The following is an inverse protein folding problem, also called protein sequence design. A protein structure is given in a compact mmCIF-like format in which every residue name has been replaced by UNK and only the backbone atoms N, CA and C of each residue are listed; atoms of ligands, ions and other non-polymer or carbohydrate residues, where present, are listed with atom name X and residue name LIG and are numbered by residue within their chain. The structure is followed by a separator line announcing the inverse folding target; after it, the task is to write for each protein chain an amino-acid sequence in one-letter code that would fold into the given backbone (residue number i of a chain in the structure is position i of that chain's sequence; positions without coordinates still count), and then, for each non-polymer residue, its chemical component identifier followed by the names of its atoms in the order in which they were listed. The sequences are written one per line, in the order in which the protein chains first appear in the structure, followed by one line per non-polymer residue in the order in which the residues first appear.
data_IF_282152031815
#
_entry.id   IF_282152031815
#
_cell.length_a   1.000
_cell.length_b   1.000
_cell.length_c   1.000
_cell.angle_alpha   90.00
_cell.angle_beta   90.00
_cell.angle_gamma   90.00
#
_symmetry.space_group_name_H-M   'P 1'
#
loop_
_entity.id
_entity.type
_entity.pdbx_description
1 polymer ?
#
# COMPACT_ATOMS: atom_id res chain seq x y z
N UNK A 1 21.78 -23.50 -5.51
CA UNK A 1 20.79 -23.05 -6.48
C UNK A 1 19.46 -23.19 -6.05
N UNK A 2 19.09 -23.43 -4.92
CA UNK A 2 17.33 -23.53 -4.80
C UNK A 2 16.63 -22.84 -3.46
N UNK A 3 15.95 -21.94 -4.29
CA UNK A 3 15.21 -21.03 -3.46
C UNK A 3 13.58 -21.24 -4.30
N UNK A 4 13.40 -22.36 -4.42
CA UNK A 4 12.31 -22.95 -4.89
C UNK A 4 11.99 -24.03 -3.29
N UNK A 5 11.17 -23.74 -2.38
CA UNK A 5 10.72 -24.04 -1.01
C UNK A 5 9.57 -23.47 -0.81
N UNK A 6 8.65 -23.43 -1.61
CA UNK A 6 6.86 -23.66 -0.49
C UNK A 6 7.20 -22.70 0.28
N UNK A 7 6.09 -21.67 -0.13
CA UNK A 7 5.24 -21.06 0.77
C UNK A 7 3.99 -21.32 -0.29
N UNK A 8 3.55 -22.35 -0.54
CA UNK A 8 1.97 -22.94 -1.39
C UNK A 8 1.38 -23.71 -0.60
N UNK A 9 1.22 -22.60 1.28
CA UNK A 9 0.14 -23.31 1.81
C UNK A 9 -0.92 -22.38 1.62
N UNK A 10 -2.16 -23.30 1.10
CA UNK A 10 -3.32 -22.41 0.90
C UNK A 10 -3.91 -21.73 2.46
N UNK A 11 -3.39 -21.28 3.56
CA UNK A 11 -3.52 -20.66 4.16
C UNK A 11 -4.36 -19.59 4.41
N UNK A 12 -5.44 -20.00 4.18
CA UNK A 12 -6.84 -18.74 4.27
C UNK A 12 -6.11 -18.31 5.61
N UNK A 13 -5.72 -17.47 5.71
CA UNK A 13 -4.95 -16.52 7.13
C UNK A 13 -6.10 -15.49 6.79
N UNK A 14 -6.79 -15.30 7.76
CA UNK A 14 -7.72 -14.04 7.88
C UNK A 14 -6.92 -13.45 9.07
N UNK A 15 -6.62 -12.18 9.01
CA UNK A 15 -5.97 -11.29 10.08
C UNK A 15 -6.95 -9.83 10.15
N UNK A 16 -7.37 -9.82 11.45
CA UNK A 16 -7.94 -8.74 11.91
C UNK A 16 -6.84 -8.02 12.15
N UNK A 17 -7.25 -6.76 11.95
CA UNK A 17 -6.08 -5.68 12.68
C UNK A 17 -8.01 -4.38 13.20
N UNK A 18 -7.23 -3.10 13.69
CA UNK A 18 -7.90 -2.22 14.74
C UNK A 18 -9.17 -1.96 13.88
N UNK A 19 -9.34 -1.31 12.36
CA UNK A 19 -10.28 -1.29 11.97
C UNK A 19 -10.38 -1.94 10.50
N UNK A 20 -9.62 -2.68 10.03
CA UNK A 20 -9.61 -3.91 8.81
C UNK A 20 -9.33 -5.10 8.99
N UNK A 21 -9.64 -5.70 8.27
CA UNK A 21 -9.47 -7.61 8.19
C UNK A 21 -8.56 -7.34 6.66
N UNK A 22 -7.78 -8.34 6.81
CA UNK A 22 -6.48 -9.00 5.89
C UNK A 22 -7.14 -10.30 5.14
N UNK A 23 -7.28 -10.46 4.21
CA UNK A 23 -8.49 -12.14 4.56
C UNK A 23 -7.05 -12.63 3.03
N UNK A 24 -6.22 -13.97 2.85
CA UNK A 24 -5.87 -14.18 2.30
C UNK A 24 -6.85 -15.34 1.72
N UNK A 25 -7.04 -15.66 0.31
CA UNK A 25 -8.22 -16.80 0.38
C UNK A 25 -7.53 -17.88 -0.74
N UNK A 26 -8.30 -18.34 -0.85
CA UNK A 26 -8.03 -20.10 -1.48
C UNK A 26 -7.60 -19.75 -2.74
N UNK A 27 -7.96 -18.62 -3.85
CA UNK A 27 -7.66 -18.36 -4.74
C UNK A 27 -6.31 -18.13 -5.20
N UNK A 28 -5.63 -17.48 -4.07
CA UNK A 28 -4.61 -16.99 -4.13
C UNK A 28 -5.05 -15.22 -3.80
N UNK A 29 -5.87 -14.73 -4.40
CA UNK A 29 -6.29 -13.15 -4.13
C UNK A 29 -6.16 -12.94 -2.76
N UNK A 30 -5.87 -11.66 -2.31
CA UNK A 30 -6.10 -10.63 -1.59
C UNK A 30 -7.41 -9.73 -1.09
N UNK A 31 -7.85 -9.72 -0.04
CA UNK A 31 -9.27 -9.16 0.53
C UNK A 31 -8.65 -8.48 1.35
N UNK A 32 -9.30 -6.91 1.38
CA UNK A 32 -9.11 -6.14 2.59
C UNK A 32 -10.63 -5.53 2.90
N UNK A 33 -11.19 -5.80 4.16
CA UNK A 33 -12.55 -5.00 4.26
C UNK A 33 -12.87 -4.37 5.52
N UNK A 34 -13.48 -3.96 6.00
CA UNK A 34 -13.40 -3.32 7.12
C UNK A 34 -13.79 -4.18 8.44
N UNK A 35 -13.14 -4.05 9.53
CA UNK A 35 -13.67 -5.37 10.54
C UNK A 35 -15.29 -4.95 10.98
N UNK A 36 -15.67 -5.61 10.71
CA UNK A 36 -17.08 -6.44 11.13
C UNK A 36 -18.16 -5.87 10.36
N UNK A 37 -17.85 -5.82 9.17
CA UNK A 37 -18.29 -5.74 7.88
C UNK A 37 -18.67 -6.83 7.16
N UNK A 38 -19.57 -7.51 7.20
CA UNK A 38 -20.02 -8.82 6.70
C UNK A 38 -20.75 -9.09 5.34
N UNK A 39 -21.01 -7.67 5.04
CA UNK A 39 -21.52 -7.69 3.43
C UNK A 39 -20.69 -7.28 2.54
N UNK A 40 -19.97 -8.41 1.74
CA UNK A 40 -19.43 -8.75 0.60
C UNK A 40 -18.79 -7.34 -0.27
N UNK A 41 -20.23 -6.19 -0.24
CA UNK A 41 -19.97 -5.08 -1.05
C UNK A 41 -19.20 -3.83 -0.97
N UNK A 42 -18.71 -4.41 0.19
CA UNK A 42 -17.35 -3.20 0.72
C UNK A 42 -16.16 -3.71 0.74
N UNK A 43 -15.19 -4.73 0.25
CA UNK A 43 -14.18 -5.30 0.06
C UNK A 43 -13.52 -4.18 -0.95
N UNK A 44 -12.40 -4.60 -0.97
CA UNK A 44 -11.31 -4.25 -1.86
C UNK A 44 -10.93 -5.61 -2.20
N UNK A 45 -11.02 -6.22 -3.12
CA UNK A 45 -10.61 -7.62 -3.91
C UNK A 45 -9.15 -7.35 -4.78
N UNK A 46 -8.01 -7.97 -4.03
CA UNK A 46 -6.28 -8.00 -4.95
C UNK A 46 -6.22 -9.13 -5.43
N UNK A 47 -6.20 -9.29 -7.00
CA UNK A 47 -5.38 -10.33 -7.73
C UNK A 47 -4.44 -11.60 -7.06
N UNK A 48 -3.82 -10.54 -6.34
CA UNK A 48 -2.94 -11.22 -5.02
C UNK A 48 -2.28 -10.13 -3.52
N UNK A 49 -1.64 -10.78 -3.06
CA UNK A 49 -0.92 -9.95 -1.81
C UNK A 49 0.21 -9.12 -2.12
N UNK A 50 0.80 -9.68 -3.37
CA UNK A 50 1.67 -8.77 -4.13
C UNK A 50 1.58 -7.93 -5.14
N UNK A 51 0.25 -7.76 -5.18
CA UNK A 51 -0.65 -6.73 -5.98
C UNK A 51 -0.47 -5.32 -4.91
N UNK A 52 -0.79 -5.51 -3.79
CA UNK A 52 -1.23 -4.98 -2.63
C UNK A 52 0.24 -4.28 -2.30
N UNK A 53 1.40 -5.03 -2.37
CA UNK A 53 2.38 -4.37 -2.08
C UNK A 53 3.00 -3.40 -3.04
N UNK A 54 3.05 -3.93 -4.22
CA UNK A 54 3.09 -3.23 -5.63
C UNK A 54 2.35 -1.69 -5.61
N UNK A 55 1.22 -1.89 -4.61
CA UNK A 55 0.40 -0.53 -5.07
C UNK A 55 1.28 0.82 -3.78
N UNK A 56 1.18 -0.41 -2.53
CA UNK A 56 1.92 0.61 -1.92
C UNK A 56 3.51 1.19 -2.14
N UNK A 57 4.33 0.36 -2.85
CA UNK A 57 5.42 1.16 -3.60
C UNK A 57 5.66 2.06 -3.92
N UNK A 58 4.32 2.03 -5.06
CA UNK A 58 4.02 2.74 -5.59
C UNK A 58 3.87 4.37 -5.49
N UNK A 59 3.00 4.34 -4.21
CA UNK A 59 2.62 5.50 -3.53
C UNK A 59 3.75 6.38 -2.98
N UNK A 60 3.76 7.67 -2.65
CA UNK A 60 4.78 8.79 -2.57
C UNK A 60 4.90 8.59 -1.01
N UNK A 61 5.58 9.13 -0.48
CA UNK A 61 6.55 8.50 1.16
C UNK A 61 4.98 9.27 1.67
N UNK A 62 5.00 10.37 1.65
CA UNK A 62 3.67 10.46 2.41
C UNK A 62 2.20 10.55 1.85
N UNK A 63 1.35 9.91 1.89
CA UNK A 63 0.03 9.56 1.03
C UNK A 63 -1.44 9.47 2.23
N UNK A 64 -2.19 9.98 1.02
CA UNK A 64 -3.93 10.12 1.50
C UNK A 64 -4.06 9.08 0.59
N UNK A 65 -5.55 9.10 1.03
CA UNK A 65 -6.79 8.95 0.46
C UNK A 65 -6.96 9.29 -1.10
N UNK A 66 -6.72 10.52 -1.49
CA UNK A 66 -6.28 10.96 -2.64
C UNK A 66 -5.37 10.16 -3.74
N UNK A 67 -3.95 9.94 -2.54
CA UNK A 67 -2.85 9.72 -3.41
C UNK A 67 -3.47 8.11 -4.14
N UNK A 68 -4.08 7.17 -3.03
CA UNK A 68 -4.75 6.14 -3.34
C UNK A 68 -5.56 6.05 -4.53
N UNK A 69 -5.94 6.97 -5.14
CA UNK A 69 -7.66 7.41 -5.45
C UNK A 69 -7.13 7.24 -7.29
N UNK A 70 -5.72 8.08 -7.16
CA UNK A 70 -4.86 8.10 -8.59
C UNK A 70 -4.82 6.75 -9.03
N UNK A 71 -4.77 5.45 -8.33
CA UNK A 71 -4.36 4.38 -8.83
C UNK A 71 -5.61 3.93 -9.24
N UNK A 72 -6.58 4.24 -9.49
CA UNK A 72 -7.96 3.76 -9.80
C UNK A 72 -8.87 3.22 -9.16
N UNK A 73 -8.45 3.45 -7.77
CA UNK A 73 -9.42 2.83 -6.26
C UNK A 73 -10.17 3.89 -5.89
N UNK A 74 -11.45 3.87 -5.93
CA UNK A 74 -12.60 4.73 -5.49
C UNK A 74 -13.49 4.61 -4.58
N UNK A 75 -14.30 6.19 -3.90
CA UNK A 75 -14.82 5.98 -2.76
C UNK A 75 -14.43 5.86 -1.60
N UNK A 76 -14.82 5.20 -0.62
CA UNK A 76 -14.52 5.19 0.82
C UNK A 76 -13.39 3.23 0.41
N UNK A 77 -13.07 3.31 -0.10
CA UNK A 77 -11.88 2.17 -0.50
C UNK A 77 -10.73 2.92 -0.40
N UNK A 78 -10.80 4.29 -0.66
CA UNK A 78 -9.47 4.80 -0.68
C UNK A 78 -9.08 4.65 0.94
N UNK A 79 -10.30 5.36 1.69
CA UNK A 79 -9.66 5.60 3.28
C UNK A 79 -9.35 4.20 3.85
N UNK A 80 -9.86 3.44 3.33
CA UNK A 80 -10.15 2.02 4.34
C UNK A 80 -8.40 1.28 3.82
N UNK A 81 -7.95 1.26 2.49
CA UNK A 81 -6.79 1.04 2.16
C UNK A 81 -5.37 1.61 3.22
N UNK A 82 -5.81 3.25 3.28
CA UNK A 82 -4.66 4.09 4.13
C UNK A 82 -4.75 3.11 5.18
N UNK A 83 -5.62 2.99 5.96
CA UNK A 83 -5.40 2.62 7.20
C UNK A 83 -5.33 1.06 7.64
N UNK A 84 -5.51 0.20 6.28
CA UNK A 84 -4.86 -1.37 6.21
C UNK A 84 -3.58 -1.00 6.65
N UNK A 85 -2.98 -0.03 5.50
CA UNK A 85 -1.24 -0.01 5.46
C UNK A 85 -0.80 0.48 6.43
N UNK A 86 -0.88 1.42 7.16
CA UNK A 86 -0.90 1.71 8.83
C UNK A 86 -1.29 0.60 10.00
N UNK A 87 -2.24 -0.25 9.55
CA UNK A 87 -2.27 -1.62 10.44
C UNK A 87 -1.81 -2.70 10.28
N UNK A 88 -0.97 -2.42 9.26
CA UNK A 88 -0.62 -4.24 8.78
C UNK A 88 1.03 -4.13 8.75
N UNK A 89 1.91 -4.80 9.65
CA UNK A 89 3.22 -5.02 9.74
C UNK A 89 3.92 -5.03 8.79
N UNK A 90 3.37 -5.61 7.66
CA UNK A 90 4.41 -6.04 6.45
C UNK A 90 4.30 -4.75 5.42
N UNK A 91 3.87 -3.50 6.24
CA UNK A 91 4.11 -2.17 5.38
C UNK A 91 4.62 -1.25 5.96
N UNK A 92 6.01 -0.79 5.70
CA UNK A 92 6.49 0.20 6.92
C UNK A 92 5.95 1.88 6.95
N UNK A 93 5.00 2.01 7.57
CA UNK A 93 4.30 3.28 7.33
C UNK A 93 3.36 3.16 8.64
N UNK A 94 3.53 4.91 8.81
CA UNK A 94 2.77 5.17 10.31
C UNK A 94 1.46 6.52 9.97
N UNK A 95 0.70 6.76 10.82
CA UNK A 95 -0.13 7.65 10.45
C UNK A 95 0.30 8.87 11.25
N UNK A 96 0.81 10.04 10.04
CA UNK A 96 1.08 11.54 10.56
C UNK A 96 0.06 12.24 10.75
N UNK A 97 -1.40 11.89 10.13
CA UNK A 97 -2.58 13.07 10.42
C UNK A 97 -3.53 12.23 10.76
N UNK A 98 -4.39 12.37 11.04
CA UNK A 98 -5.94 11.67 11.51
C UNK A 98 -7.29 12.38 10.85
N UNK A 99 -6.80 13.74 10.32
CA UNK A 99 -7.80 14.58 9.19
C UNK A 99 -7.08 15.58 8.54
N UNK A 100 -6.93 15.66 7.67
CA UNK A 100 -7.31 14.17 6.38
C UNK A 100 -6.11 12.86 6.93
N UNK A 101 -6.94 11.98 7.18
CA UNK A 101 -6.33 10.97 7.16
C UNK A 101 -4.90 10.68 6.29
N UNK A 102 -3.58 10.35 7.09
CA UNK A 102 -2.42 10.65 5.86
C UNK A 102 -1.40 9.71 6.70
N UNK A 103 -0.91 8.90 6.16
CA UNK A 103 0.51 7.78 6.49
C UNK A 103 1.47 8.60 5.89
N UNK A 104 2.54 7.90 6.79
CA UNK A 104 3.89 8.11 5.74
C UNK A 104 5.01 7.18 6.50
N UNK A 105 5.55 6.58 4.93
CA UNK A 105 6.77 5.54 4.92
C UNK A 105 7.97 5.82 5.99
N UNK A 106 8.17 4.76 6.61
CA UNK A 106 9.28 4.94 7.91
C UNK A 106 11.03 4.64 7.31
N UNK A 107 10.75 3.83 6.31
CA UNK A 107 11.92 3.84 5.74
C UNK A 107 11.86 4.22 4.27
N UNK A 108 12.26 5.60 4.20
CA UNK A 108 12.57 6.26 3.18
C UNK A 108 14.20 5.91 2.76
N UNK A 109 14.59 4.87 2.38
CA UNK A 109 16.00 4.93 1.26
C UNK A 109 15.88 6.32 0.06
N UNK A 110 16.64 7.30 0.08
CA UNK A 110 16.59 8.68 -0.87
C UNK A 110 16.47 7.65 -2.02
N UNK A 111 15.26 8.29 -2.50
CA UNK A 111 15.58 8.36 -4.03
C UNK A 111 16.27 9.31 -4.34
N UNK A 112 17.70 9.55 -4.45
CA UNK A 112 17.71 10.40 -5.28
C UNK A 112 17.50 10.50 -6.51
N UNK A 113 16.73 11.56 -7.16
CA UNK A 113 16.90 11.96 -8.62
C UNK A 113 16.99 13.82 -8.42
N UNK A 114 17.43 13.92 -7.96
CA UNK A 114 18.19 15.61 -8.37
C UNK A 114 19.04 15.43 -9.80
N UNK A 115 18.18 15.19 -10.98
CA UNK A 115 18.84 15.24 -12.28
C UNK A 115 18.55 16.65 -12.57
N UNK A 116 18.79 18.06 -11.74
CA UNK A 116 18.46 19.24 -12.04
C UNK A 116 19.42 19.66 -12.32
N UNK A 117 20.65 19.35 -13.38
CA UNK A 117 21.62 20.45 -13.76
C UNK A 117 21.35 20.93 -14.97
N UNK A 118 20.78 22.13 -15.23
CA UNK A 118 20.41 22.63 -16.27
C UNK A 118 21.51 23.58 -16.56
N UNK A 119 22.56 23.03 -17.29
CA UNK A 119 24.30 24.04 -17.91
C UNK A 119 23.03 25.64 -18.67
N UNK A 120 23.75 26.16 -19.28
CA UNK A 120 24.66 26.66 -19.54
C UNK A 120 25.77 27.86 -18.98
N UNK A 121 27.06 28.43 -18.80
CA UNK A 121 27.16 29.49 -19.27
C UNK A 121 29.09 29.56 -19.78
N UNK A 122 28.59 29.80 -20.99
CA UNK A 122 29.57 30.35 -21.86
C UNK A 122 30.28 31.11 -21.53
N UNK A 123 31.43 31.88 -21.44
CA UNK A 123 32.19 33.17 -21.57
C UNK A 123 33.77 32.41 -21.87
N UNK A 124 33.90 32.99 -23.31
CA UNK A 124 35.33 32.85 -23.98
C UNK A 124 36.22 34.29 -23.35
N UNK A 125 37.66 33.87 -22.86
CA UNK A 125 38.26 35.17 -23.25
C UNK A 125 39.99 34.18 -23.87
#
# INVERSE_FOLDING_TARGET
MALQDQIGDALVERREFFRTTGVHREDGSYEVTRRGADSAGNAKVFESFETVRRLYERLPDEFGAEAVGRTGITGSRRHMLVRHFAEHPAFDCEITSRSPLTVAKTDPEPTDATEEERMPEATAD
#
